data_IF_131262566826
#
_entry.id   IF_131262566826
#
_cell.length_a   1.000
_cell.length_b   1.000
_cell.length_c   1.000
_cell.angle_alpha   90.00
_cell.angle_beta   90.00
_cell.angle_gamma   90.00
#
_symmetry.space_group_name_H-M   'P 1'
#
loop_
_entity.id
_entity.type
_entity.pdbx_description
1 polymer ?
#
# COMPACT_ATOMS: atom_id res chain seq x y z
N UNK A 1 -35.14 47.73 -77.22
CA UNK A 1 -34.62 48.76 -76.30
C UNK A 1 -34.40 47.93 -75.36
N UNK A 2 -32.88 47.47 -75.40
CA UNK A 2 -31.26 48.63 -75.18
C UNK A 2 -31.06 48.81 -73.65
N UNK A 3 -30.19 48.08 -73.51
CA UNK A 3 -29.38 48.02 -71.47
C UNK A 3 -29.26 49.93 -71.51
N UNK A 4 -28.67 49.77 -70.22
CA UNK A 4 -27.76 50.40 -69.25
C UNK A 4 -27.32 50.11 -67.90
N UNK A 5 -26.43 49.70 -67.62
CA UNK A 5 -26.11 49.26 -65.64
C UNK A 5 -25.58 50.36 -65.05
N UNK A 6 -25.94 50.28 -63.72
CA UNK A 6 -24.84 50.84 -62.90
C UNK A 6 -24.46 50.61 -61.63
N UNK A 7 -23.70 50.17 -61.65
CA UNK A 7 -22.76 49.28 -60.58
C UNK A 7 -22.74 50.39 -59.04
N UNK A 8 -23.00 49.61 -58.02
CA UNK A 8 -22.42 50.24 -56.84
C UNK A 8 -22.14 49.26 -56.16
N UNK A 9 -20.42 49.53 -55.62
CA UNK A 9 -19.38 49.59 -55.18
C UNK A 9 -19.37 48.52 -53.83
N UNK A 10 -18.29 47.71 -54.20
CA UNK A 10 -18.20 46.25 -53.19
C UNK A 10 -17.61 47.14 -51.62
N UNK A 11 -17.61 46.43 -50.50
CA UNK A 11 -17.35 46.41 -48.91
C UNK A 11 -16.10 46.22 -49.30
N UNK A 12 -15.15 46.65 -48.53
CA UNK A 12 -13.55 45.88 -48.46
C UNK A 12 -13.69 44.87 -47.10
N UNK A 13 -13.04 43.85 -47.64
CA UNK A 13 -12.77 42.32 -46.74
C UNK A 13 -11.24 42.53 -45.74
N UNK A 14 -11.93 42.25 -44.51
CA UNK A 14 -11.21 42.32 -43.15
C UNK A 14 -10.18 41.80 -43.55
N UNK A 15 -9.23 42.20 -43.04
CA UNK A 15 -7.75 41.73 -42.94
C UNK A 15 -7.86 40.50 -41.23
N UNK A 16 -8.02 39.47 -41.38
CA UNK A 16 -7.80 38.50 -40.61
C UNK A 16 -6.59 37.85 -40.35
N UNK A 17 -5.82 38.23 -39.46
CA UNK A 17 -4.76 37.94 -38.73
C UNK A 17 -5.23 36.46 -38.16
N UNK A 18 -4.08 35.92 -38.27
CA UNK A 18 -4.50 34.13 -37.48
C UNK A 18 -4.13 34.39 -35.87
N UNK A 19 -4.96 34.23 -35.15
CA UNK A 19 -5.13 34.13 -33.68
C UNK A 19 -4.58 33.21 -33.20
N UNK A 20 -3.20 33.51 -32.17
CA UNK A 20 -1.91 32.82 -31.53
C UNK A 20 -2.79 31.65 -30.80
N UNK A 21 -2.59 30.42 -31.17
CA UNK A 21 -3.67 29.56 -30.06
C UNK A 21 -2.79 29.90 -28.65
N UNK A 22 -3.83 29.96 -27.18
CA UNK A 22 -3.31 30.07 -26.46
C UNK A 22 -2.80 29.16 -25.95
N UNK A 23 -1.45 29.34 -25.05
CA UNK A 23 -0.67 28.66 -24.69
C UNK A 23 -1.51 27.82 -23.58
N UNK A 24 -1.24 26.48 -23.90
CA UNK A 24 -1.91 25.15 -22.23
C UNK A 24 -1.38 25.90 -21.70
N UNK A 25 -1.79 25.26 -20.26
CA UNK A 25 -1.08 26.07 -18.78
C UNK A 25 0.01 24.51 -18.93
N UNK A 26 1.40 24.72 -18.61
CA UNK A 26 2.29 24.03 -18.41
C UNK A 26 1.71 23.32 -17.15
N UNK A 27 2.21 21.51 -17.52
CA UNK A 27 2.14 20.33 -16.55
C UNK A 27 2.81 20.33 -14.99
N UNK A 28 2.21 20.64 -14.32
CA UNK A 28 2.74 20.88 -12.86
C UNK A 28 4.08 19.92 -12.66
N UNK A 29 5.14 20.29 -12.33
CA UNK A 29 5.93 18.97 -12.21
C UNK A 29 5.32 18.76 -10.76
N UNK A 30 5.40 17.34 -10.79
CA UNK A 30 5.23 17.09 -9.42
C UNK A 30 6.54 16.76 -8.71
N UNK A 31 6.21 17.36 -7.63
CA UNK A 31 7.50 17.53 -6.73
C UNK A 31 7.77 16.22 -5.22
N UNK A 32 8.46 15.20 -6.08
CA UNK A 32 8.29 14.05 -5.27
C UNK A 32 9.22 14.02 -3.81
N UNK A 33 8.69 13.30 -3.02
CA UNK A 33 9.75 13.74 -0.97
C UNK A 33 10.91 13.60 -1.49
N UNK A 34 11.51 14.65 -1.06
CA UNK A 34 13.00 14.29 -0.79
C UNK A 34 13.48 13.07 -0.61
N UNK A 35 14.61 12.99 -1.06
CA UNK A 35 14.84 11.39 -0.73
C UNK A 35 15.32 11.00 0.56
N UNK A 36 15.82 11.86 1.44
CA UNK A 36 15.88 12.09 3.28
C UNK A 36 14.69 12.12 4.24
N UNK A 37 13.43 11.64 3.71
CA UNK A 37 12.10 12.00 4.06
C UNK A 37 12.01 10.65 5.12
N UNK A 38 11.17 10.49 6.14
CA UNK A 38 9.95 9.65 6.53
C UNK A 38 9.31 9.14 6.93
N UNK A 39 8.35 7.97 6.41
CA UNK A 39 6.68 8.05 6.26
C UNK A 39 6.23 7.23 7.60
N UNK A 40 5.27 8.07 8.50
CA UNK A 40 4.53 7.44 9.33
C UNK A 40 3.77 6.56 8.86
N UNK A 41 3.39 5.42 8.40
CA UNK A 41 2.03 4.74 8.25
C UNK A 41 1.71 3.80 9.45
N UNK A 42 0.25 4.00 9.49
CA UNK A 42 -0.32 3.42 10.00
C UNK A 42 -1.22 2.16 9.62
N UNK A 43 -0.96 0.89 9.36
CA UNK A 43 -1.53 -0.31 9.10
C UNK A 43 -2.26 -1.61 9.53
N UNK A 44 -3.89 -1.48 9.11
CA UNK A 44 -4.64 -1.79 9.80
C UNK A 44 -5.66 -2.93 9.47
N UNK A 45 -5.18 -4.39 9.88
CA UNK A 45 -5.93 -5.41 9.21
C UNK A 45 -7.52 -5.36 9.17
N UNK A 46 -7.92 -5.67 8.26
CA UNK A 46 -9.42 -6.11 7.73
C UNK A 46 -10.00 -7.24 8.36
N UNK A 47 -11.27 -6.85 8.56
CA UNK A 47 -11.81 -8.27 9.24
C UNK A 47 -12.00 -8.65 10.25
N UNK A 48 -10.45 -8.30 10.67
CA UNK A 48 -10.28 -9.02 12.56
C UNK A 48 -10.95 -7.73 13.60
N UNK A 49 -11.81 -8.47 14.54
CA UNK A 49 -12.01 -7.42 15.34
C UNK A 49 -11.72 -8.64 17.14
N UNK A 50 -10.84 -7.64 18.11
CA UNK A 50 -10.75 -6.40 17.84
C UNK A 50 -9.53 -5.86 16.78
N UNK A 51 -9.41 -4.61 16.18
CA UNK A 51 -8.27 -4.02 15.51
C UNK A 51 -7.04 -4.85 16.04
N UNK A 52 -6.54 -5.07 14.99
CA UNK A 52 -5.14 -5.48 14.67
C UNK A 52 -4.92 -4.47 14.07
N UNK A 53 -3.31 -3.76 14.73
CA UNK A 53 -2.41 -3.00 13.27
C UNK A 53 -1.02 -2.45 14.13
N UNK A 54 -0.36 -1.75 13.21
CA UNK A 54 0.76 -1.78 13.68
C UNK A 54 0.88 0.00 13.41
N UNK A 55 1.92 1.04 13.94
CA UNK A 55 2.16 1.97 13.20
C UNK A 55 3.77 2.23 13.39
N UNK A 56 4.46 2.29 12.08
CA UNK A 56 5.76 2.12 11.96
C UNK A 56 6.46 3.55 11.04
N UNK A 57 7.38 3.42 11.02
CA UNK A 57 8.29 4.96 11.03
C UNK A 57 9.69 4.03 9.61
N UNK A 58 9.13 4.62 8.32
CA UNK A 58 9.81 4.16 7.18
C UNK A 58 10.70 5.11 6.63
N UNK A 59 11.58 4.56 5.45
CA UNK A 59 12.40 5.56 4.88
C UNK A 59 11.59 5.78 3.38
N UNK A 60 11.42 7.07 3.06
CA UNK A 60 10.66 7.17 1.67
C UNK A 60 10.66 6.74 0.72
N UNK A 61 12.46 6.53 0.39
CA UNK A 61 13.29 6.12 -0.49
C UNK A 61 13.24 4.41 -0.92
N UNK A 62 12.47 3.86 0.22
CA UNK A 62 11.80 2.17 0.37
C UNK A 62 10.93 1.81 -0.78
N UNK A 63 11.35 0.84 -1.73
CA UNK A 63 10.83 0.35 -2.91
C UNK A 63 9.53 -0.31 -2.21
N UNK A 64 8.49 -0.38 -3.02
CA UNK A 64 6.96 -0.97 -2.72
C UNK A 64 7.51 -2.52 -2.24
N UNK A 65 8.20 -3.37 -2.88
CA UNK A 65 8.82 -4.47 -2.46
C UNK A 65 9.28 -4.59 -0.97
N UNK A 66 10.67 -3.56 -0.87
CA UNK A 66 11.26 -3.53 0.82
C UNK A 66 9.60 -2.88 1.48
N UNK A 67 9.05 -2.32 1.25
CA UNK A 67 8.14 -1.91 1.93
C UNK A 67 7.04 -3.20 2.38
N UNK A 68 6.49 -4.15 1.16
CA UNK A 68 6.12 -5.18 1.69
C UNK A 68 7.00 -6.36 2.06
N UNK A 69 8.15 -6.37 2.75
CA UNK A 69 9.15 -6.85 3.41
C UNK A 69 9.02 -6.59 5.37
N UNK A 70 8.77 -4.97 4.92
CA UNK A 70 8.82 -4.85 6.36
C UNK A 70 7.16 -4.93 7.19
N UNK A 71 5.99 -5.00 6.09
CA UNK A 71 4.97 -5.19 6.35
C UNK A 71 4.69 -6.81 6.94
N UNK A 72 5.26 -7.66 6.26
CA UNK A 72 5.72 -9.26 6.53
C UNK A 72 6.24 -9.05 7.84
N UNK A 73 6.74 -8.84 8.48
CA UNK A 73 7.75 -8.58 9.58
C UNK A 73 6.85 -8.00 10.91
N UNK A 74 6.53 -7.12 10.52
CA UNK A 74 5.69 -6.65 11.53
C UNK A 74 4.44 -6.83 11.69
N UNK A 75 4.01 -7.89 10.89
CA UNK A 75 2.80 -8.98 11.23
C UNK A 75 3.34 -10.13 12.14
N UNK A 76 4.46 -10.74 11.72
CA UNK A 76 5.01 -11.85 12.17
C UNK A 76 4.59 -12.97 11.27
N UNK A 77 4.77 -12.68 10.06
CA UNK A 77 4.90 -13.34 8.69
C UNK A 77 5.79 -13.72 8.55
N UNK A 78 6.07 -14.89 7.69
CA UNK A 78 7.43 -15.60 6.83
C UNK A 78 7.75 -15.09 5.76
N UNK A 79 6.48 -14.77 5.21
CA UNK A 79 7.46 -13.75 4.02
C UNK A 79 6.91 -15.03 2.99
N UNK A 80 6.58 -16.30 3.16
CA UNK A 80 6.48 -17.19 1.40
C UNK A 80 5.75 -17.23 0.74
N UNK A 81 4.29 -15.93 0.98
CA UNK A 81 2.79 -15.54 0.20
C UNK A 81 2.97 -14.94 -0.88
N UNK A 82 1.95 -15.03 -1.50
CA UNK A 82 2.13 -14.08 -2.68
C UNK A 82 1.17 -12.40 -2.01
N UNK A 83 1.88 -11.12 -2.59
CA UNK A 83 1.15 -10.35 -2.06
C UNK A 83 0.41 -9.10 -3.36
N UNK A 84 0.06 -8.19 -3.00
CA UNK A 84 0.21 -6.80 -3.64
C UNK A 84 -0.10 -5.78 -3.36
N UNK A 85 0.25 -4.41 -4.05
CA UNK A 85 -0.33 -3.40 -3.26
C UNK A 85 -1.40 -2.91 -4.69
N UNK A 86 -2.51 -2.30 -3.97
CA UNK A 86 -3.37 -1.36 -4.27
C UNK A 86 -3.17 0.18 -3.79
N UNK A 87 -3.13 1.05 -5.19
CA UNK A 87 -2.51 2.51 -4.76
C UNK A 87 -2.76 3.78 -5.79
N UNK A 88 -4.34 3.72 -5.47
CA UNK A 88 -4.52 5.05 -6.37
C UNK A 88 -5.56 4.09 -7.57
N UNK A 89 -5.97 3.01 -7.58
CA UNK A 89 -6.70 2.19 -9.01
C UNK A 89 -6.08 1.27 -9.50
N UNK A 90 -4.16 1.42 -9.29
CA UNK A 90 -3.19 0.72 -9.92
C UNK A 90 -2.56 -0.78 -8.93
N UNK A 91 -2.25 -1.84 -9.59
CA UNK A 91 -1.95 -2.64 -8.58
C UNK A 91 -0.49 -2.58 -8.98
N UNK A 92 0.32 -2.67 -8.07
CA UNK A 92 1.77 -3.38 -7.59
C UNK A 92 1.92 -4.34 -7.24
N UNK A 93 3.27 -5.41 -7.84
CA UNK A 93 3.01 -6.44 -7.17
C UNK A 93 4.47 -6.92 -8.15
N UNK A 94 5.10 -8.26 -7.93
CA UNK A 94 5.88 -8.74 -8.47
C UNK A 94 5.66 -9.64 -10.08
N UNK A 95 6.04 -8.94 -11.06
CA UNK A 95 5.66 -9.47 -11.94
C UNK A 95 6.09 -10.17 -12.96
N UNK A 96 7.39 -10.98 -12.47
CA UNK A 96 8.11 -12.15 -13.18
C UNK A 96 7.31 -13.33 -12.60
N UNK A 97 6.47 -13.28 -12.02
CA UNK A 97 5.36 -14.87 -11.07
C UNK A 97 4.09 -15.07 -11.69
N UNK A 98 3.93 -14.15 -13.07
CA UNK A 98 2.93 -14.07 -13.70
C UNK A 98 2.79 -13.79 -15.62
N UNK A 99 2.57 -14.74 -15.62
CA UNK A 99 3.08 -15.20 -17.40
C UNK A 99 1.36 -14.25 -18.28
N UNK A 100 0.26 -14.03 -17.29
CA UNK A 100 -0.94 -13.64 -18.07
C UNK A 100 -1.59 -13.10 -16.83
N UNK A 101 -1.76 -11.66 -17.47
CA UNK A 101 -2.89 -10.50 -16.41
C UNK A 101 -4.43 -10.68 -17.63
N UNK A 102 -5.40 -11.50 -16.11
CA UNK A 102 -6.53 -11.47 -16.63
C UNK A 102 -6.80 -9.75 -16.84
N UNK A 103 -7.69 -9.96 -17.99
CA UNK A 103 -8.26 -8.93 -18.28
C UNK A 103 -7.22 -7.13 -18.74
N UNK A 104 -6.38 -7.05 -19.37
CA UNK A 104 -5.23 -7.01 -19.96
C UNK A 104 -4.72 -5.18 -19.28
N UNK A 105 -4.72 -5.23 -17.94
CA UNK A 105 -4.23 -4.28 -17.17
C UNK A 105 -2.90 -5.17 -16.46
N UNK A 106 -1.69 -4.68 -16.93
CA UNK A 106 -0.50 -5.37 -16.66
C UNK A 106 -0.39 -4.15 -15.17
N UNK A 107 0.13 -5.41 -14.32
CA UNK A 107 0.53 -4.64 -12.48
C UNK A 107 1.93 -3.94 -12.92
N UNK A 108 2.19 -3.41 -12.01
CA UNK A 108 3.23 -2.49 -11.99
C UNK A 108 4.41 -3.23 -11.10
N UNK A 109 5.57 -3.51 -11.90
CA UNK A 109 6.45 -3.87 -10.93
C UNK A 109 7.02 -3.39 -9.53
N UNK A 110 6.77 -4.05 -8.73
CA UNK A 110 6.65 -3.23 -7.03
C UNK A 110 7.80 -2.83 -6.66
N UNK A 111 9.39 -3.50 -7.21
CA UNK A 111 10.65 -2.91 -6.84
C UNK A 111 11.19 -1.92 -7.93
N UNK A 112 10.16 -0.89 -8.56
CA UNK A 112 10.54 -0.37 -9.47
C UNK A 112 9.92 0.94 -9.00
N UNK A 113 9.02 1.01 -8.09
CA UNK A 113 7.89 2.33 -7.49
C UNK A 113 8.72 2.83 -6.04
N UNK A 114 8.93 3.75 -5.55
CA UNK A 114 9.65 4.28 -3.87
C UNK A 114 8.42 4.99 -3.58
N UNK A 115 7.78 4.38 -2.29
CA UNK A 115 7.15 4.82 -1.30
C UNK A 115 6.71 5.82 -1.45
N UNK A 116 7.73 7.37 -1.01
CA UNK A 116 7.65 8.82 -1.36
C UNK A 116 6.91 8.90 -2.47
N UNK A 117 7.07 7.97 -3.68
CA UNK A 117 6.91 8.64 -5.49
C UNK A 117 4.97 7.99 -5.35
N UNK A 118 4.73 7.15 -4.87
CA UNK A 118 3.26 6.64 -4.51
C UNK A 118 2.42 6.97 -4.07
N UNK A 119 2.56 6.94 -2.29
CA UNK A 119 2.20 7.36 -1.17
C UNK A 119 2.36 9.11 -0.81
N UNK A 120 2.56 10.52 -1.59
CA UNK A 120 3.48 11.48 -1.71
C UNK A 120 2.51 12.60 -1.10
N UNK A 121 1.67 12.05 -0.35
CA UNK A 121 1.07 13.18 0.75
C UNK A 121 0.13 12.34 2.33
N UNK A 122 0.42 13.01 2.96
CA UNK A 122 -0.28 12.76 4.64
C UNK A 122 -1.66 12.54 3.94
N UNK A 123 -2.39 11.33 5.00
CA UNK A 123 -3.78 10.97 4.36
C UNK A 123 -3.64 10.07 2.83
N UNK A 124 -2.83 9.82 1.90
CA UNK A 124 -2.58 9.13 0.98
C UNK A 124 -3.29 7.42 1.59
N UNK A 125 -3.72 7.13 0.94
CA UNK A 125 -4.14 5.39 1.37
C UNK A 125 -3.52 4.62 0.35
N UNK A 126 -3.24 3.12 0.91
CA UNK A 126 -2.94 1.54 -0.22
C UNK A 126 -3.47 1.06 0.69
N UNK A 127 -3.83 -0.07 -0.33
CA UNK A 127 -4.37 -1.39 0.21
C UNK A 127 -3.64 -2.40 -0.18
N UNK A 128 -3.10 -3.25 1.14
CA UNK A 128 -1.58 -4.16 0.83
C UNK A 128 -2.57 -5.79 1.17
N UNK A 129 -2.49 -6.17 -0.20
CA UNK A 129 -2.69 -7.98 0.05
C UNK A 129 -1.90 -8.71 0.04
N UNK A 130 -2.09 -9.77 1.60
CA UNK A 130 -1.45 -10.76 1.99
C UNK A 130 -1.79 -12.15 1.43
N UNK A 131 -1.29 -13.03 1.02
CA UNK A 131 -1.73 -14.24 0.70
C UNK A 131 -2.97 -14.34 0.16
N UNK A 132 -2.57 -14.84 -0.97
CA UNK A 132 -4.15 -15.33 -1.74
C UNK A 132 -5.07 -15.90 -1.51
N UNK A 133 -4.78 -17.44 -0.67
CA UNK A 133 -5.24 -18.34 0.21
C UNK A 133 -6.63 -18.16 0.88
N UNK A 134 -5.39 -17.32 1.88
CA UNK A 134 -6.18 -16.75 3.25
C UNK A 134 -6.91 -15.51 3.11
N UNK A 135 -6.29 -14.43 1.96
CA UNK A 135 -7.17 -13.54 1.88
C UNK A 135 -6.86 -12.23 3.04
N UNK A 136 -5.81 -11.96 3.46
CA UNK A 136 -5.22 -10.86 4.11
C UNK A 136 -5.13 -9.48 3.64
N UNK A 137 -6.21 -8.75 4.02
CA UNK A 137 -6.37 -7.27 3.56
C UNK A 137 -6.03 -6.39 4.58
N UNK A 138 -4.99 -5.56 4.13
CA UNK A 138 -4.68 -4.45 5.15
C UNK A 138 -4.60 -3.09 4.83
N UNK A 139 -5.76 -2.20 5.29
CA UNK A 139 -5.77 -0.36 5.28
C UNK A 139 -4.38 0.13 5.75
N UNK A 140 -3.40 0.91 4.44
CA UNK A 140 -2.45 1.37 4.88
C UNK A 140 -2.79 2.84 4.57
N UNK A 141 -2.47 4.10 5.50
CA UNK A 141 -2.46 5.44 6.01
C UNK A 141 -1.38 5.97 6.02
N UNK A 142 -0.66 7.14 5.52
CA UNK A 142 0.18 8.14 5.33
C UNK A 142 -0.39 8.93 6.90
N UNK A 143 0.11 8.76 7.64
CA UNK A 143 -0.37 9.84 8.84
C UNK A 143 0.60 10.94 9.26
N UNK A 144 2.23 11.10 8.48
CA UNK A 144 3.20 12.15 8.77
C UNK A 144 4.09 11.87 7.33
N UNK A 145 4.47 12.86 7.00
CA UNK A 145 5.72 12.79 5.84
C UNK A 145 6.68 13.71 6.80
N UNK A 146 7.92 13.54 7.15
CA UNK A 146 9.05 14.54 8.07
C UNK A 146 10.22 14.52 7.33
N UNK A 147 11.37 15.02 8.21
CA UNK A 147 12.57 14.79 7.93
C UNK A 147 13.03 13.71 9.32
N UNK A 148 14.08 13.05 8.71
CA UNK A 148 13.82 11.92 9.68
C UNK A 148 15.19 12.55 11.36
N UNK A 149 14.75 12.08 12.21
CA UNK A 149 15.51 12.29 13.42
C UNK A 149 16.85 11.54 14.08
N UNK A 150 17.65 12.58 13.58
CA UNK A 150 19.24 11.61 13.56
C UNK A 150 19.34 11.39 14.98
N UNK A 151 18.60 11.18 16.10
CA UNK A 151 18.89 10.40 16.89
C UNK A 151 17.63 9.00 17.26
N UNK A 152 17.15 8.84 15.97
CA UNK A 152 16.60 7.53 15.85
C UNK A 152 16.87 6.77 14.64
N UNK A 153 17.15 5.59 14.81
CA UNK A 153 17.14 4.32 13.88
C UNK A 153 16.15 4.03 13.18
N UNK A 154 15.88 3.77 12.25
CA UNK A 154 14.83 3.55 11.22
C UNK A 154 15.29 2.16 10.30
N UNK A 155 14.19 1.66 9.70
CA UNK A 155 12.67 1.14 10.47
C UNK A 155 12.60 1.33 11.85
N UNK A 156 11.32 1.49 12.04
CA UNK A 156 10.73 1.70 13.55
C UNK A 156 9.53 1.32 13.62
N UNK A 157 8.98 0.67 15.17
CA UNK A 157 7.42 0.46 15.19
C UNK A 157 7.53 1.13 16.36
N UNK A 158 6.03 2.24 16.67
CA UNK A 158 6.46 3.30 17.39
C UNK A 158 5.17 3.15 18.29
N UNK A 159 4.08 2.19 17.53
CA UNK A 159 2.47 2.05 18.46
C UNK A 159 2.25 0.91 17.63
N UNK A 160 1.41 0.31 17.95
CA UNK A 160 0.14 -1.12 17.52
C UNK A 160 -0.78 -1.62 18.86
N UNK A 161 -1.46 -2.68 18.23
CA UNK A 161 -2.21 -3.43 19.15
C UNK A 161 -2.40 -4.75 18.44
N UNK A 162 -2.34 -5.79 19.58
CA UNK A 162 -2.91 -7.25 19.34
C UNK A 162 -1.29 -8.08 18.84
N UNK A 163 -1.67 -9.13 19.11
CA UNK A 163 -0.86 -10.37 18.22
C UNK A 163 -1.88 -10.30 16.18
N UNK A 164 -0.63 -10.46 15.55
CA UNK A 164 -1.59 -10.74 14.50
C UNK A 164 -1.88 -12.47 14.47
N UNK A 165 -2.64 -12.12 13.52
CA UNK A 165 -3.18 -14.02 13.16
C UNK A 165 -1.78 -14.57 12.80
N UNK A 166 -1.90 -15.59 13.31
CA UNK A 166 -0.82 -16.69 13.00
C UNK A 166 -0.81 -17.37 11.54
N UNK A 167 -0.05 -17.50 10.76
CA UNK A 167 0.39 -17.63 9.27
C UNK A 167 -0.01 -19.19 9.10
N UNK A 168 -1.13 -18.93 7.79
CA UNK A 168 -1.98 -20.30 7.64
C UNK A 168 -3.38 -20.72 8.09
N UNK A 169 -3.67 -19.40 8.96
CA UNK A 169 -4.72 -19.89 10.25
C UNK A 169 -5.89 -19.98 9.55
N UNK A 170 -6.30 -19.61 7.90
CA UNK A 170 -7.08 -19.99 7.53
C UNK A 170 -8.41 -18.23 7.32
N UNK A 171 -7.26 -17.40 7.03
CA UNK A 171 -7.98 -16.04 6.98
C UNK A 171 -8.71 -15.72 7.76
N UNK A 172 -9.52 -14.53 8.19
CA UNK A 172 -10.04 -13.79 8.75
C UNK A 172 -10.88 -14.58 9.38
N UNK A 173 -11.88 -15.49 8.96
CA UNK A 173 -12.72 -16.70 9.27
C UNK A 173 -12.10 -17.48 10.12
N UNK A 174 -11.04 -18.44 9.97
CA UNK A 174 -10.22 -19.55 10.64
C UNK A 174 -10.00 -18.82 12.16
N UNK A 175 -8.73 -17.29 11.97
CA UNK A 175 -8.85 -17.08 12.94
C UNK A 175 -9.74 -16.45 13.84
N UNK A 176 -10.77 -16.44 13.65
CA UNK A 176 -12.47 -16.07 14.69
C UNK A 176 -12.28 -17.45 15.37
N UNK A 177 -12.29 -18.63 14.27
CA UNK A 177 -12.39 -19.87 15.34
C UNK A 177 -11.57 -20.20 15.85
N UNK A 178 -10.21 -20.18 15.57
CA UNK A 178 -8.98 -20.56 16.63
C UNK A 178 -9.07 -19.16 17.35
N UNK A 179 -9.41 -18.19 18.24
CA UNK A 179 -9.71 -17.57 18.91
C UNK A 179 -10.98 -18.14 19.96
N UNK A 180 -12.16 -18.51 19.29
CA UNK A 180 -12.98 -19.16 20.16
C UNK A 180 -12.70 -20.51 20.71
N UNK A 181 -12.44 -21.07 20.02
CA UNK A 181 -11.69 -22.53 20.48
C UNK A 181 -10.61 -22.75 21.64
N UNK A 182 -9.39 -21.58 21.01
CA UNK A 182 -8.64 -21.60 22.31
C UNK A 182 -9.11 -21.12 23.93
N UNK A 183 -10.25 -20.14 23.73
CA UNK A 183 -11.09 -19.30 25.11
C UNK A 183 -11.72 -20.38 26.28
N UNK A 184 -12.37 -21.59 24.75
CA UNK A 184 -13.27 -22.74 25.33
C UNK A 184 -12.72 -24.32 25.48
N UNK A 185 -12.24 -24.28 26.61
CA UNK A 185 -11.31 -25.56 27.25
C UNK A 185 -12.53 -27.03 26.21
N UNK A 186 -14.01 -26.74 26.23
CA UNK A 186 -14.88 -27.47 26.13
C UNK A 186 -15.15 -27.57 24.36
N UNK A 187 -14.60 -26.84 23.60
CA UNK A 187 -14.43 -26.32 22.24
C UNK A 187 -14.26 -27.69 21.36
N UNK A 188 -15.18 -28.45 20.35
CA UNK A 188 -14.33 -29.30 20.04
C UNK A 188 -12.99 -29.41 19.43
N UNK A 189 -12.72 -28.48 18.96
CA UNK A 189 -11.66 -27.84 18.48
C UNK A 189 -10.08 -27.47 19.70
N UNK A 190 -10.07 -27.54 20.54
CA UNK A 190 -9.72 -26.49 21.40
C UNK A 190 -8.02 -27.43 21.52
N UNK A 191 -8.13 -28.78 22.01
CA UNK A 191 -6.78 -29.69 22.03
C UNK A 191 -6.05 -29.76 20.86
N UNK A 192 -6.31 -30.06 19.11
CA UNK A 192 -6.17 -29.41 17.95
C UNK A 192 -5.40 -28.50 17.77
N UNK A 193 -6.34 -27.57 18.43
CA UNK A 193 -6.04 -25.63 17.51
C UNK A 193 -4.91 -25.06 18.57
N UNK A 194 -5.08 -25.35 20.07
CA UNK A 194 -3.51 -25.28 21.13
C UNK A 194 -2.48 -25.94 20.69
N UNK A 195 -2.98 -27.19 20.65
CA UNK A 195 -1.20 -28.12 20.27
C UNK A 195 -0.39 -27.49 18.15
N UNK A 196 -1.41 -26.93 17.80
CA UNK A 196 -0.63 -26.45 16.22
C UNK A 196 -0.55 -24.78 16.19
N UNK A 197 -0.67 -23.90 17.45
CA UNK A 197 -0.23 -22.66 17.60
C UNK A 197 0.68 -23.02 17.83
N UNK A 198 1.30 -21.28 17.16
CA UNK A 198 2.82 -21.52 17.93
C UNK A 198 3.01 -20.89 19.20
N UNK A 199 4.65 -21.75 19.73
CA UNK A 199 4.40 -21.43 21.29
C UNK A 199 4.44 -19.86 22.05
N UNK A 200 3.66 -19.76 22.85
CA UNK A 200 3.22 -18.79 23.69
C UNK A 200 2.28 -17.36 22.70
N UNK A 201 1.54 -18.42 21.99
CA UNK A 201 0.88 -17.15 21.12
C UNK A 201 -0.19 -16.63 22.16
N UNK A 202 -0.09 -15.51 22.50
CA UNK A 202 -1.13 -14.69 23.48
C UNK A 202 -1.85 -14.07 22.20
N UNK A 203 -2.85 -14.06 21.90
CA UNK A 203 -3.91 -12.59 20.83
C UNK A 203 -3.76 -11.62 21.41
N UNK A 204 -3.66 -11.19 22.69
CA UNK A 204 -3.75 -9.65 22.97
C UNK A 204 -2.18 -8.62 23.16
N UNK A 205 -1.42 -9.71 23.09
CA UNK A 205 0.12 -9.09 23.21
C UNK A 205 0.87 -8.20 21.90
N UNK A 206 1.01 -7.27 22.39
CA UNK A 206 2.06 -6.12 21.36
C UNK A 206 2.93 -5.73 22.51
N UNK A 207 4.55 -5.86 21.31
CA UNK A 207 5.47 -4.73 21.91
C UNK A 207 6.31 -3.87 20.55
N UNK A 208 6.39 -3.21 20.96
CA UNK A 208 6.54 -2.39 19.69
C UNK A 208 8.17 -2.40 19.42
N UNK A 209 8.83 -2.27 20.76
CA UNK A 209 10.30 -2.87 20.30
C UNK A 209 10.94 -4.33 20.06
N UNK A 210 9.94 -5.32 19.89
CA UNK A 210 9.94 -6.45 19.31
C UNK A 210 9.73 -6.39 18.04
N UNK A 211 8.60 -5.96 17.23
CA UNK A 211 8.22 -5.31 16.21
C UNK A 211 8.78 -4.98 15.48
N UNK A 212 10.00 -3.45 16.18
CA UNK A 212 10.96 -3.08 15.76
C UNK A 212 12.31 -3.68 15.30
N UNK A 213 12.48 -4.70 16.03
CA UNK A 213 13.53 -5.57 16.15
C UNK A 213 13.42 -6.54 14.78
N UNK A 214 12.12 -7.29 15.02
CA UNK A 214 11.41 -7.70 13.40
C UNK A 214 11.87 -7.26 12.10
N UNK A 215 11.40 -5.96 12.08
CA UNK A 215 11.35 -4.92 10.53
C UNK A 215 12.65 -4.56 10.67
N UNK A 216 13.80 -4.68 11.31
CA UNK A 216 15.42 -4.31 11.52
C UNK A 216 15.95 -5.46 10.82
N UNK A 217 15.33 -6.61 10.57
CA UNK A 217 15.99 -7.73 10.12
C UNK A 217 14.74 -8.74 9.76
N UNK A 218 14.42 -8.13 8.44
CA UNK A 218 13.23 -8.70 7.91
C UNK A 218 13.52 -10.14 7.78
N UNK A 219 12.72 -11.21 6.85
CA UNK A 219 12.91 -12.42 6.75
C UNK A 219 13.63 -12.18 5.02
N UNK A 220 14.53 -12.87 4.72
CA UNK A 220 14.52 -12.98 3.29
C UNK A 220 13.48 -13.27 2.24
N UNK A 221 13.01 -12.64 1.43
CA UNK A 221 12.46 -13.18 0.65
C UNK A 221 12.56 -14.45 -0.36
N UNK A 222 12.34 -15.42 -0.29
CA UNK A 222 12.72 -16.43 -0.99
C UNK A 222 12.55 -16.97 -1.98
N UNK A 223 11.86 -16.20 -2.71
CA UNK A 223 11.37 -15.89 -4.05
C UNK A 223 11.40 -14.96 -5.14
#
# INVERSE_FOLDING_TARGET
>A
MLFVAQWKRGTPMANQQPRRPALRPESRQKQSAPLDTVHRLKITLREVRPPVWRRIEVDSSLTLAELAQLLTAAMGWDGYHLHQFEIAGAVYQRCDLFDDFPFGRRPLEESEHRLGDVLEHVGDKARWDYDFGDGWEHDIVVESIGEPDPSVDYPRCVKGRRACPPEDCGGSWGYANLLEAIADPNHDQHAELTEWLPVNFEPEHFDASEVTQAIQSPPIELW
#
